data_IF_277034898102
#
_entry.id   IF_277034898102
#
_cell.length_a   1.000
_cell.length_b   1.000
_cell.length_c   1.000
_cell.angle_alpha   90.00
_cell.angle_beta   90.00
_cell.angle_gamma   90.00
#
_symmetry.space_group_name_H-M   'P 1'
#
loop_
_entity.id
_entity.type
_entity.pdbx_description
1 polymer ?
#
# COMPACT_ATOMS: atom_id res chain seq x y z
N UNK A 1 0.70 -7.81 10.34
CA UNK A 1 1.74 -7.79 9.41
C UNK A 1 2.63 -6.63 9.84
N UNK A 2 3.83 -6.92 10.28
CA UNK A 2 4.79 -5.76 10.32
C UNK A 2 5.27 -4.79 9.14
N UNK A 3 5.81 -3.85 9.23
CA UNK A 3 6.37 -3.61 7.90
C UNK A 3 7.58 -4.36 7.15
N UNK A 4 8.11 -5.22 8.17
CA UNK A 4 8.76 -5.79 7.17
C UNK A 4 8.00 -7.37 6.51
N UNK A 5 7.53 -8.00 7.31
CA UNK A 5 6.64 -8.98 6.97
C UNK A 5 5.61 -8.72 5.88
N UNK A 6 5.64 -7.24 5.24
CA UNK A 6 4.68 -6.73 4.10
C UNK A 6 5.73 -6.29 2.92
N UNK A 7 6.94 -6.13 3.26
CA UNK A 7 7.90 -5.65 2.48
C UNK A 7 8.56 -7.27 1.99
N UNK A 8 9.07 -8.41 2.98
CA UNK A 8 8.81 -9.46 2.31
C UNK A 8 7.99 -10.18 1.72
N UNK A 9 6.63 -9.93 1.92
CA UNK A 9 5.33 -10.58 1.10
C UNK A 9 5.52 -9.87 -0.43
N UNK A 10 5.85 -8.45 -0.50
CA UNK A 10 6.17 -8.01 -1.57
C UNK A 10 7.18 -8.15 -2.72
N UNK A 11 8.56 -8.84 -1.92
CA UNK A 11 9.50 -9.74 -2.64
C UNK A 11 9.44 -10.88 -2.80
N UNK A 12 8.09 -11.44 -2.60
CA UNK A 12 7.30 -12.49 -3.30
C UNK A 12 6.69 -12.80 -4.12
N UNK A 13 5.52 -11.67 -3.68
CA UNK A 13 4.49 -11.72 -4.74
C UNK A 13 3.97 -10.82 -5.62
N UNK A 14 5.36 -9.84 -5.24
CA UNK A 14 4.75 -8.22 -6.08
C UNK A 14 4.37 -7.39 -5.61
N UNK A 15 4.91 -6.29 -6.09
CA UNK A 15 4.74 -4.83 -5.45
C UNK A 15 3.00 -4.44 -6.07
N UNK A 16 3.13 -4.83 -7.33
CA UNK A 16 1.68 -4.25 -8.34
C UNK A 16 0.47 -4.91 -7.01
N UNK A 17 0.75 -6.00 -6.72
CA UNK A 17 -1.01 -7.00 -6.22
C UNK A 17 -1.49 -7.33 -7.11
N UNK A 18 -2.78 -7.81 -6.60
CA UNK A 18 -3.73 -9.17 -7.88
C UNK A 18 -3.79 -8.01 -8.31
N UNK A 19 -4.54 -6.52 -7.72
CA UNK A 19 -5.39 -6.15 -9.02
C UNK A 19 -4.64 -5.73 -10.35
N UNK A 20 -3.21 -5.04 -10.27
CA UNK A 20 -2.68 -4.31 -11.40
C UNK A 20 -2.11 -5.56 -12.05
N UNK A 21 -2.19 -6.92 -11.43
CA UNK A 21 -1.46 -8.08 -12.76
C UNK A 21 -2.17 -8.22 -13.56
N UNK A 22 -3.77 -8.09 -13.93
CA UNK A 22 -4.38 -7.89 -14.74
C UNK A 22 -4.08 -7.30 -16.04
N UNK A 23 -2.92 -6.50 -15.34
CA UNK A 23 -2.56 -5.28 -16.56
C UNK A 23 -1.35 -5.65 -16.79
N UNK A 24 -0.41 -5.74 -15.95
CA UNK A 24 0.97 -5.86 -15.68
C UNK A 24 1.58 -7.46 -15.46
N UNK A 25 1.39 -7.92 -16.54
CA UNK A 25 1.82 -9.60 -16.51
C UNK A 25 2.95 -9.46 -15.61
N UNK A 26 4.30 -9.09 -15.83
CA UNK A 26 5.99 -9.63 -15.29
C UNK A 26 5.95 -8.49 -13.57
N UNK A 27 6.06 -9.57 -12.83
CA UNK A 27 6.27 -8.94 -11.16
C UNK A 27 7.24 -7.43 -11.14
N UNK A 28 6.71 -6.56 -10.37
CA UNK A 28 7.11 -5.27 -10.40
C UNK A 28 7.97 -5.48 -8.64
N UNK A 29 9.17 -5.91 -8.84
CA UNK A 29 9.69 -6.04 -7.36
C UNK A 29 10.89 -4.70 -6.74
N UNK A 30 11.33 -4.21 -5.85
CA UNK A 30 12.00 -3.45 -5.43
C UNK A 30 13.53 -3.96 -5.97
N UNK A 31 14.33 -3.22 -6.46
CA UNK A 31 16.02 -3.32 -7.38
C UNK A 31 16.80 -3.25 -5.80
N UNK A 32 16.35 -1.99 -4.87
CA UNK A 32 17.11 -1.73 -4.02
C UNK A 32 16.20 -1.27 -2.56
N UNK A 33 16.77 -1.99 -1.69
CA UNK A 33 15.74 -1.67 -0.11
C UNK A 33 17.18 -0.35 0.11
N UNK A 34 16.74 1.08 0.90
CA UNK A 34 17.75 1.71 1.61
C UNK A 34 16.78 1.91 2.64
N UNK A 35 18.10 1.38 3.73
CA UNK A 35 17.84 2.04 5.10
C UNK A 35 18.27 3.16 5.67
N UNK A 36 18.26 3.93 5.95
CA UNK A 36 18.85 5.31 6.31
C UNK A 36 19.32 5.45 8.02
N UNK A 37 18.64 4.82 9.08
CA UNK A 37 19.25 4.38 10.43
C UNK A 37 18.80 2.76 10.44
N UNK A 38 19.17 2.78 12.22
CA UNK A 38 19.23 1.27 12.27
C UNK A 38 19.63 -0.02 11.17
N UNK A 39 20.48 0.40 10.51
CA UNK A 39 20.92 -0.92 9.31
C UNK A 39 21.82 -1.43 10.43
N UNK A 40 21.78 -3.18 10.38
CA UNK A 40 22.22 -4.39 10.91
C UNK A 40 22.97 -4.92 9.77
N UNK A 41 23.86 -4.90 9.24
CA UNK A 41 24.71 -5.91 8.12
C UNK A 41 24.95 -7.41 9.04
N UNK A 42 25.21 -7.52 9.56
CA UNK A 42 25.42 -8.98 10.42
C UNK A 42 23.61 -9.27 10.35
N UNK A 43 22.91 -8.86 10.77
CA UNK A 43 21.13 -9.26 11.01
C UNK A 43 20.99 -9.53 9.36
N UNK A 44 21.37 -8.64 8.57
CA UNK A 44 21.20 -8.73 7.22
C UNK A 44 21.28 -10.11 5.82
N UNK A 45 22.66 -9.62 6.57
CA UNK A 45 23.02 -11.60 5.93
C UNK A 45 22.44 -12.76 6.27
N UNK A 46 21.86 -12.91 7.10
CA UNK A 46 21.13 -13.74 8.04
C UNK A 46 19.46 -13.76 7.53
N UNK A 47 18.93 -12.39 7.44
CA UNK A 47 17.56 -11.78 7.24
C UNK A 47 17.27 -12.50 5.33
N UNK A 48 18.11 -12.28 4.70
CA UNK A 48 18.11 -12.97 3.57
C UNK A 48 17.57 -14.19 3.45
N UNK A 49 17.77 -15.27 4.78
CA UNK A 49 17.71 -16.23 4.74
C UNK A 49 16.06 -16.65 6.22
N UNK A 50 16.03 -15.57 6.79
CA UNK A 50 15.37 -15.21 7.39
C UNK A 50 14.61 -13.96 7.72
N UNK A 51 13.71 -13.91 6.85
CA UNK A 51 12.46 -12.87 7.21
C UNK A 51 11.95 -13.54 8.23
N UNK A 52 12.19 -13.35 9.58
CA UNK A 52 11.07 -13.69 11.27
C UNK A 52 12.14 -13.34 11.92
N UNK A 53 11.83 -11.92 12.63
CA UNK A 53 12.04 -11.95 14.39
C UNK A 53 13.21 -11.84 14.86
N UNK A 54 13.35 -10.42 14.81
CA UNK A 54 13.98 -9.91 16.24
C UNK A 54 14.10 -7.96 15.92
N UNK A 55 13.27 -7.37 16.28
CA UNK A 55 13.56 -6.23 16.68
C UNK A 55 14.57 -5.93 17.84
N UNK A 56 15.15 -5.31 18.40
CA UNK A 56 15.99 -4.86 19.44
C UNK A 56 15.41 -3.93 19.80
N UNK A 57 13.90 -3.36 20.26
CA UNK A 57 13.94 -2.34 20.52
C UNK A 57 14.42 -1.74 21.65
N UNK A 58 15.51 -0.24 22.08
CA UNK A 58 15.73 -0.20 23.20
C UNK A 58 14.20 0.34 24.03
N UNK A 59 13.84 0.61 25.28
CA UNK A 59 13.39 0.45 26.14
C UNK A 59 12.35 1.90 25.65
N UNK A 60 12.30 2.79 24.23
CA UNK A 60 12.01 3.79 24.42
C UNK A 60 10.50 3.42 23.95
N UNK A 61 9.07 4.14 24.69
CA UNK A 61 7.93 4.20 24.49
C UNK A 61 7.28 4.32 22.51
N UNK A 62 7.41 3.70 21.41
CA UNK A 62 7.70 4.55 20.25
C UNK A 62 5.87 4.71 20.43
N UNK A 63 5.82 5.89 20.15
CA UNK A 63 4.24 6.45 20.17
C UNK A 63 3.95 6.78 18.23
N UNK A 64 3.55 5.96 17.62
CA UNK A 64 2.84 6.30 16.52
C UNK A 64 2.74 7.66 16.21
N UNK A 65 3.15 8.34 15.67
CA UNK A 65 2.78 9.22 14.76
C UNK A 65 1.22 9.22 14.13
N UNK A 66 0.38 9.97 14.31
CA UNK A 66 -0.80 10.05 14.55
C UNK A 66 -1.55 10.54 12.78
N UNK A 67 -0.41 11.05 12.14
CA UNK A 67 -0.10 11.94 11.08
C UNK A 67 0.75 10.94 9.95
N UNK A 68 0.11 10.92 8.47
CA UNK A 68 0.80 10.40 7.76
C UNK A 68 0.93 11.54 6.06
N UNK A 69 1.80 11.26 5.66
CA UNK A 69 1.79 12.06 4.28
C UNK A 69 1.52 11.40 2.97
N UNK A 70 1.25 11.81 1.69
CA UNK A 70 0.78 11.03 0.34
C UNK A 70 0.73 12.17 -0.42
N UNK A 71 2.32 11.66 -1.27
CA UNK A 71 2.54 12.53 -2.68
C UNK A 71 3.05 11.70 -3.73
N UNK A 72 2.80 11.53 -4.97
CA UNK A 72 3.48 11.02 -6.31
C UNK A 72 3.60 12.30 -7.28
N UNK A 73 4.75 11.39 -8.18
CA UNK A 73 4.74 12.49 -9.45
C UNK A 73 3.72 12.95 -9.96
N UNK A 74 3.44 14.45 -10.34
CA UNK A 74 2.27 14.30 -10.76
C UNK A 74 0.88 15.05 -9.92
N UNK A 75 0.92 14.99 -8.60
CA UNK A 75 0.59 15.56 -8.29
C UNK A 75 1.17 17.06 -7.56
N UNK A 76 0.23 18.20 -7.46
CA UNK A 76 0.59 19.51 -7.10
C UNK A 76 0.48 19.66 -5.64
N UNK A 77 0.28 19.26 -4.73
CA UNK A 77 -0.20 19.10 -4.03
C UNK A 77 -0.33 17.78 -3.39
N UNK A 78 0.60 17.25 -1.68
CA UNK A 78 0.33 16.30 -0.88
C UNK A 78 -0.94 16.18 -0.13
N UNK A 79 -1.07 14.67 -0.04
CA UNK A 79 -2.41 14.42 0.79
C UNK A 79 -1.52 14.52 2.25
N UNK A 80 -2.19 14.97 2.94
CA UNK A 80 -2.12 14.78 4.87
C UNK A 80 -3.24 13.81 5.45
N UNK A 81 -2.66 12.95 5.89
CA UNK A 81 -3.62 12.47 6.62
C UNK A 81 -3.71 12.64 8.85
N UNK A 82 -4.77 12.36 9.00
CA UNK A 82 -4.69 11.92 10.16
C UNK A 82 -5.82 11.13 10.87
N UNK A 83 -5.26 10.56 11.77
CA UNK A 83 -5.97 9.23 12.32
C UNK A 83 -6.51 8.12 11.14
N UNK A 84 -5.33 7.61 10.10
CA UNK A 84 -6.13 7.32 8.60
C UNK A 84 -7.12 8.10 8.19
N UNK A 85 -7.35 9.58 8.19
CA UNK A 85 -8.23 9.81 6.93
C UNK A 85 -7.96 11.16 6.92
N UNK A 86 -8.04 12.05 5.48
CA UNK A 86 -7.65 12.80 5.01
C UNK A 86 -7.83 14.25 6.04
N UNK A 87 -6.96 14.54 6.46
CA UNK A 87 -6.75 15.85 7.05
C UNK A 87 -7.88 17.12 7.00
N UNK A 88 -8.78 17.41 7.70
CA UNK A 88 -10.10 18.04 7.24
C UNK A 88 -11.33 17.60 7.31
N UNK A 89 -10.84 16.30 7.05
CA UNK A 89 -11.76 15.20 6.85
C UNK A 89 -13.29 15.30 7.81
N UNK A 90 -14.30 16.18 7.14
CA UNK A 90 -15.89 16.62 8.18
C UNK A 90 -16.63 15.00 7.79
N UNK A 91 -16.85 14.58 8.82
CA UNK A 91 -18.30 13.44 9.11
C UNK A 91 -19.62 14.29 8.44
N UNK A 92 -20.28 13.87 8.05
CA UNK A 92 -21.47 13.65 7.53
C UNK A 92 -22.77 14.21 8.45
N UNK A 93 -23.74 14.79 8.27
CA UNK A 93 -24.93 15.04 9.99
C UNK A 93 -25.75 13.24 10.23
N UNK A 94 -24.81 12.26 9.29
CA UNK A 94 -25.50 10.58 9.29
C UNK A 94 -24.48 10.00 10.08
N UNK A 95 -23.27 10.80 10.76
CA UNK A 95 -22.09 10.05 11.25
C UNK A 95 -20.97 9.33 10.09
N UNK A 96 -21.44 9.57 9.19
CA UNK A 96 -19.94 9.04 8.19
C UNK A 96 -19.55 9.67 7.32
N UNK A 97 -18.26 9.38 7.02
CA UNK A 97 -17.18 9.89 6.62
C UNK A 97 -17.74 9.79 4.96
N UNK A 98 -17.95 10.68 3.88
CA UNK A 98 -18.59 10.85 2.71
C UNK A 98 -17.58 10.51 1.60
N UNK A 99 -17.85 10.22 0.24
CA UNK A 99 -16.67 9.66 -0.57
C UNK A 99 -15.72 11.01 -0.73
N UNK A 100 -15.89 11.88 -0.88
CA UNK A 100 -15.27 13.32 -1.01
C UNK A 100 -14.54 13.19 0.28
N UNK A 101 -14.52 12.84 1.09
CA UNK A 101 -13.95 13.20 2.39
C UNK A 101 -12.44 11.83 2.49
N UNK A 102 -12.64 10.66 1.46
CA UNK A 102 -11.50 9.73 1.34
C UNK A 102 -10.19 9.77 0.52
N UNK A 103 -9.64 9.75 1.44
CA UNK A 103 -8.08 9.03 1.06
C UNK A 103 -7.56 8.56 -0.29
N UNK A 104 -6.84 9.28 -1.41
CA UNK A 104 -7.07 9.02 -2.62
C UNK A 104 -6.29 7.76 -2.43
N UNK A 105 -5.56 7.31 -1.65
CA UNK A 105 -4.79 5.86 -1.68
C UNK A 105 -5.52 5.02 -0.76
N UNK A 106 -6.58 5.21 -0.67
CA UNK A 106 -7.99 4.43 0.26
C UNK A 106 -8.46 3.26 -1.29
N UNK A 107 -8.89 2.32 -0.41
CA UNK A 107 -9.27 0.90 -1.29
C UNK A 107 -10.15 0.97 -2.30
N UNK A 108 -11.03 1.87 -2.07
CA UNK A 108 -12.52 2.79 -2.92
C UNK A 108 -11.81 3.21 -3.95
N UNK A 109 -10.89 4.24 -3.56
CA UNK A 109 -10.11 5.20 -4.75
C UNK A 109 -9.52 4.59 -5.63
N UNK A 110 -8.37 3.67 -5.17
CA UNK A 110 -7.59 2.98 -5.64
C UNK A 110 -8.59 1.96 -6.41
N UNK A 111 -9.78 1.34 -5.81
CA UNK A 111 -10.07 0.57 -6.98
C UNK A 111 -10.83 1.46 -8.10
N UNK A 112 -11.45 2.74 -7.34
CA UNK A 112 -12.07 3.43 -8.48
C UNK A 112 -10.74 3.50 -10.02
N UNK A 113 -9.57 4.26 -9.84
CA UNK A 113 -8.79 4.78 -10.36
C UNK A 113 -8.08 2.73 -11.56
N UNK A 114 -8.38 2.11 -10.52
CA UNK A 114 -8.14 0.74 -11.64
C UNK A 114 -8.74 0.75 -12.11
N UNK A 115 -10.29 0.43 -12.19
CA UNK A 115 -11.41 0.61 -13.11
C UNK A 115 -11.29 1.01 -14.26
N UNK A 116 -10.96 2.34 -14.04
CA UNK A 116 -10.86 3.76 -15.28
C UNK A 116 -9.40 3.17 -15.94
N UNK A 117 -8.31 2.39 -15.80
CA UNK A 117 -7.45 2.36 -15.95
C UNK A 117 -7.43 1.13 -16.80
N UNK A 118 -8.32 -0.16 -16.24
CA UNK A 118 -8.38 -0.86 -16.66
C UNK A 118 -9.25 -1.04 -18.25
N UNK A 119 -10.53 0.04 -18.15
CA UNK A 119 -11.14 -0.02 -19.05
C UNK A 119 -10.55 0.57 -20.23
N UNK A 120 -9.43 1.40 -20.26
CA UNK A 120 -8.25 2.29 -21.17
C UNK A 120 -7.48 1.32 -21.67
N UNK A 121 -7.03 0.41 -20.79
CA UNK A 121 -6.15 -0.61 -21.43
C UNK A 121 -6.87 -1.93 -21.86
N UNK A 122 -8.26 -1.74 -22.14
CA UNK A 122 -8.94 -2.97 -22.92
C UNK A 122 -9.20 -4.31 -21.83
N UNK A 123 -9.16 -4.29 -21.12
CA UNK A 123 -9.83 -4.96 -19.60
C UNK A 123 -10.61 -4.82 -19.60
N UNK A 124 -11.43 -5.53 -20.37
CA UNK A 124 -12.92 -5.22 -20.22
C UNK A 124 -13.74 -7.01 -19.58
N UNK A 125 -13.37 -7.60 -18.60
CA UNK A 125 -14.22 -8.75 -18.07
C UNK A 125 -13.58 -8.99 -16.72
N UNK A 126 -13.67 -7.81 -15.82
CA UNK A 126 -13.23 -7.55 -14.28
C UNK A 126 -14.53 -7.35 -13.45
N UNK A 127 -14.64 -8.54 -12.21
CA UNK A 127 -15.54 -8.27 -11.40
C UNK A 127 -15.85 -6.61 -11.17
N UNK A 128 -17.29 -6.19 -11.14
CA UNK A 128 -17.56 -5.07 -10.27
C UNK A 128 -17.07 -5.20 -8.52
N UNK A 129 -17.00 -5.93 -7.95
CA UNK A 129 -16.64 -5.92 -6.91
C UNK A 129 -15.53 -6.42 -6.12
N UNK A 130 -14.36 -5.71 -5.61
CA UNK A 130 -13.34 -5.49 -5.36
C UNK A 130 -12.65 -6.95 -4.96
N UNK A 131 -13.07 -7.67 -3.95
CA UNK A 131 -13.00 -8.82 -3.57
C UNK A 131 -12.56 -10.17 -5.04
N UNK A 132 -13.77 -10.11 -5.66
CA UNK A 132 -14.04 -10.92 -7.06
C UNK A 132 -12.76 -10.34 -7.75
N UNK A 133 -12.71 -9.26 -8.15
CA UNK A 133 -11.83 -8.57 -9.04
C UNK A 133 -10.55 -8.89 -8.57
N UNK A 134 -10.33 -8.74 -7.17
CA UNK A 134 -8.84 -9.79 -6.90
C UNK A 134 -8.33 -11.29 -6.96
N UNK A 135 -9.40 -12.02 -6.55
CA UNK A 135 -9.77 -13.65 -6.99
C UNK A 135 -9.60 -13.52 -8.58
N UNK A 136 -9.86 -13.16 -9.39
CA UNK A 136 -9.48 -13.35 -10.81
C UNK A 136 -8.33 -13.09 -11.01
N UNK A 137 -7.17 -13.07 -10.17
CA UNK A 137 -6.10 -12.34 -10.96
C UNK A 137 -5.62 -13.96 -10.36
N UNK A 138 -5.34 -14.37 -11.89
CA UNK A 138 -4.66 -15.66 -12.05
C UNK A 138 -3.26 -15.52 -11.53
N UNK A 139 -2.42 -14.96 -11.75
CA UNK A 139 -1.06 -14.28 -11.71
C UNK A 139 -0.54 -13.40 -10.39
N UNK A 140 -1.20 -13.49 -9.68
CA UNK A 140 -0.99 -13.20 -8.03
C UNK A 140 -1.42 -14.23 -7.17
#
# INVERSE_FOLDING_TARGET
MSCSDKIAQWQCLSLQGALLSHMIPDPIMFASIIVGDLFDPVDWNAHSARVLAEVVTPNVPVVSAPHAMSWWRGCDTPEYLANGRRQGAAMGKDGTFGPKTWSRISKPRMFELFRSTAATAGVDDLSRRYLDAKEQSAAY
#
